data_IF_578791917428
#
_entry.id   IF_578791917428
#
_cell.length_a   1.000
_cell.length_b   1.000
_cell.length_c   1.000
_cell.angle_alpha   90.00
_cell.angle_beta   90.00
_cell.angle_gamma   90.00
#
_symmetry.space_group_name_H-M   'P 1'
#
loop_
_entity.id
_entity.type
_entity.pdbx_description
1 polymer ?
#
# COMPACT_ATOMS: atom_id res chain seq x y z
N UNK A 1 -11.08 -3.42 -14.23
CA UNK A 1 -10.08 -2.65 -14.54
C UNK A 1 -8.88 -3.17 -13.77
N UNK A 2 -7.99 -3.21 -14.55
CA UNK A 2 -7.01 -4.38 -13.56
C UNK A 2 -6.19 -3.32 -13.19
N UNK A 3 -4.86 -3.30 -11.74
CA UNK A 3 -4.25 -1.84 -11.70
C UNK A 3 -2.60 -2.80 -12.00
N UNK A 4 -2.18 -2.38 -12.83
CA UNK A 4 -0.47 -2.39 -13.18
C UNK A 4 0.24 -1.50 -12.54
N UNK A 5 0.78 -1.16 -11.40
CA UNK A 5 1.50 -0.82 -10.76
C UNK A 5 3.26 -0.25 -11.98
N UNK A 6 3.52 1.01 -11.80
CA UNK A 6 4.36 1.74 -12.61
C UNK A 6 5.67 2.12 -11.74
N UNK A 7 5.60 2.14 -10.69
CA UNK A 7 6.47 2.03 -9.48
C UNK A 7 6.49 1.18 -8.83
N UNK A 8 8.13 1.18 -8.47
CA UNK A 8 8.50 0.14 -7.80
C UNK A 8 8.45 1.02 -6.17
N UNK A 9 8.15 0.71 -4.79
CA UNK A 9 8.92 1.07 -3.75
C UNK A 9 9.73 0.29 -2.91
N UNK A 10 10.27 0.60 -2.04
CA UNK A 10 10.82 0.42 -1.13
C UNK A 10 10.92 1.11 0.26
N UNK A 11 9.48 1.36 0.87
CA UNK A 11 8.79 1.89 2.00
C UNK A 11 8.87 0.42 3.41
N UNK A 12 8.22 -0.41 2.91
CA UNK A 12 8.33 -1.59 4.03
C UNK A 12 9.45 -2.78 3.77
N UNK A 13 9.91 -3.20 4.67
CA UNK A 13 11.11 -4.45 4.89
C UNK A 13 10.99 -5.26 4.42
N UNK A 14 9.18 -5.73 4.07
CA UNK A 14 8.85 -6.71 3.71
C UNK A 14 8.53 -6.52 2.13
N UNK A 15 9.38 -7.21 0.78
CA UNK A 15 8.45 -6.51 -0.55
C UNK A 15 7.43 -6.70 -0.67
N UNK A 16 6.32 -7.81 -0.21
CA UNK A 16 5.22 -7.80 -0.44
C UNK A 16 4.33 -7.02 -0.14
N UNK A 17 4.47 -6.64 1.55
CA UNK A 17 3.72 -5.28 1.51
C UNK A 17 4.15 -4.09 0.59
N UNK A 18 5.22 -3.63 0.15
CA UNK A 18 5.53 -2.46 -0.89
C UNK A 18 4.65 -3.07 -2.10
N UNK A 19 4.36 -3.99 -2.81
CA UNK A 19 3.52 -4.38 -3.83
C UNK A 19 1.66 -4.28 -3.58
N UNK A 20 1.38 -3.68 -2.31
CA UNK A 20 0.25 -3.08 -2.21
C UNK A 20 0.64 -1.40 -2.14
N UNK A 21 1.28 -1.07 -1.20
CA UNK A 21 1.55 0.22 -1.36
C UNK A 21 1.62 0.57 -2.90
N UNK A 22 2.05 -0.43 -4.16
CA UNK A 22 2.20 0.24 -5.34
C UNK A 22 0.92 0.26 -5.97
N UNK A 23 0.22 -0.60 -5.90
CA UNK A 23 -1.11 -0.73 -6.55
C UNK A 23 -2.23 0.39 -5.71
N UNK A 24 -1.75 0.54 -4.36
CA UNK A 24 -2.69 1.84 -4.10
C UNK A 24 -2.76 3.32 -4.88
N UNK A 25 -0.75 3.42 -4.79
CA UNK A 25 -0.40 4.51 -5.25
C UNK A 25 -1.35 4.53 -6.74
N UNK A 26 -1.18 3.51 -7.68
CA UNK A 26 -1.23 3.50 -9.19
C UNK A 26 -2.95 3.67 -9.25
N UNK A 27 -3.69 3.14 -8.53
CA UNK A 27 -4.93 3.05 -8.44
C UNK A 27 -5.70 4.61 -8.09
N UNK A 28 -4.68 5.60 -6.93
CA UNK A 28 -4.77 6.53 -6.56
C UNK A 28 -5.98 6.28 -5.39
N UNK A 29 -5.88 5.41 -4.51
CA UNK A 29 -6.76 4.55 -3.78
C UNK A 29 -6.42 5.69 -1.96
N UNK A 30 -7.33 6.05 -1.77
CA UNK A 30 -7.60 7.18 -0.27
C UNK A 30 -7.75 6.20 0.69
N UNK A 31 -7.57 4.76 0.53
CA UNK A 31 -7.46 3.86 2.05
C UNK A 31 -6.43 2.94 1.23
N UNK A 32 -5.83 1.77 2.20
CA UNK A 32 -5.69 0.86 2.07
C UNK A 32 -6.63 -0.34 3.60
N UNK A 33 -7.26 -0.93 3.21
CA UNK A 33 -8.22 -2.13 4.34
C UNK A 33 -6.86 -3.03 4.74
N UNK A 34 -6.48 -3.19 5.82
CA UNK A 34 -5.91 -4.67 5.76
C UNK A 34 -5.75 -4.79 7.69
N UNK A 35 -5.76 -6.56 8.08
CA UNK A 35 -5.58 -7.16 9.07
C UNK A 35 -3.83 -7.11 9.68
N UNK A 36 -3.05 -6.46 8.92
CA UNK A 36 -1.74 -6.78 9.53
C UNK A 36 -1.37 -5.08 9.03
N UNK A 37 -1.91 -3.88 9.84
CA UNK A 37 -1.69 -2.67 9.81
C UNK A 37 -0.35 -2.35 10.56
N UNK A 38 0.33 -2.72 11.19
CA UNK A 38 1.36 -2.71 11.98
C UNK A 38 2.73 -2.81 10.89
N UNK A 39 2.75 -3.57 9.62
CA UNK A 39 3.71 -3.35 8.57
C UNK A 39 3.88 -2.33 8.09
N UNK A 40 2.86 -1.21 7.67
CA UNK A 40 2.52 0.02 6.97
C UNK A 40 3.09 0.80 7.97
N UNK A 41 4.10 2.39 7.45
CA UNK A 41 3.79 3.64 7.97
C UNK A 41 2.82 3.71 8.31
N UNK A 42 2.91 5.04 9.58
CA UNK A 42 1.71 5.21 9.93
C UNK A 42 1.34 6.18 9.32
N UNK A 43 2.01 6.97 8.42
CA UNK A 43 1.52 8.20 7.52
C UNK A 43 2.34 7.36 6.41
N UNK A 44 1.33 7.43 5.26
CA UNK A 44 1.56 7.48 3.88
C UNK A 44 0.16 7.80 3.25
N UNK A 45 0.64 8.09 1.80
CA UNK A 45 -0.53 8.90 0.61
C UNK A 45 -1.86 8.54 1.15
N UNK A 46 -1.84 6.89 1.39
CA UNK A 46 -3.62 6.22 1.55
C UNK A 46 -3.38 6.09 2.90
N UNK A 47 -4.37 6.50 3.61
CA UNK A 47 -4.70 5.38 5.18
C UNK A 47 -4.82 4.10 5.54
N UNK A 48 -3.91 3.58 5.84
CA UNK A 48 -3.87 2.24 6.53
C UNK A 48 -4.96 2.19 7.47
N UNK A 49 -6.18 0.81 6.82
CA UNK A 49 -7.25 1.13 8.05
C UNK A 49 -7.31 -0.66 8.29
N UNK A 50 -8.05 -0.98 9.61
CA UNK A 50 -8.29 -2.42 9.99
C UNK A 50 -9.68 -3.11 9.10
N UNK A 51 -9.21 -4.17 8.27
CA UNK A 51 -10.22 -5.01 8.04
C UNK A 51 -11.53 -5.16 9.13
#
# INVERSE_FOLDING_TARGET
MLVKPTLKLTITSDPDDNMFLECAQEAGADFLVTGNKRHFPRAWRSKVVNA
#
